data_IF_570414182986
#
_entry.id   IF_570414182986
#
_cell.length_a   1.000
_cell.length_b   1.000
_cell.length_c   1.000
_cell.angle_alpha   90.00
_cell.angle_beta   90.00
_cell.angle_gamma   90.00
#
_symmetry.space_group_name_H-M   'P 1'
#
loop_
_entity.id
_entity.type
_entity.pdbx_description
1 polymer ?
#
# COMPACT_ATOMS: atom_id res chain seq x y z
N UNK A 1 -13.51 -1.83 -20.92
CA UNK A 1 -11.53 -2.00 -21.39
C UNK A 1 -10.65 -0.61 -21.93
N UNK A 2 -11.36 0.19 -21.49
CA UNK A 2 -10.95 1.68 -21.66
C UNK A 2 -9.77 1.80 -20.33
N UNK A 3 -10.11 1.48 -19.48
CA UNK A 3 -9.06 1.49 -18.16
C UNK A 3 -8.34 0.42 -18.03
N UNK A 4 -8.66 -0.29 -18.36
CA UNK A 4 -7.36 -1.76 -18.63
C UNK A 4 -6.11 -1.01 -19.57
N UNK A 5 -6.67 -0.58 -20.76
CA UNK A 5 -5.75 0.07 -21.03
C UNK A 5 -4.95 1.24 -20.56
N UNK A 6 -5.62 2.19 -19.96
CA UNK A 6 -5.06 3.16 -19.33
C UNK A 6 -3.59 2.38 -18.26
N UNK A 7 -3.71 1.16 -17.91
CA UNK A 7 -3.06 0.61 -17.01
C UNK A 7 -1.74 0.40 -17.79
N UNK A 8 -1.99 0.39 -18.99
CA UNK A 8 -0.75 0.03 -19.78
C UNK A 8 -0.06 1.10 -20.56
N UNK A 9 -0.94 2.32 -20.42
CA UNK A 9 -0.22 3.70 -21.29
C UNK A 9 -0.58 4.89 -20.68
N UNK A 10 -0.71 4.89 -19.16
CA UNK A 10 -0.41 6.26 -18.96
C UNK A 10 -0.24 5.81 -17.08
N UNK A 11 0.83 6.58 -16.87
CA UNK A 11 1.51 6.64 -15.53
C UNK A 11 1.72 8.08 -15.08
N UNK A 12 0.77 8.08 -14.28
CA UNK A 12 0.40 9.85 -13.81
C UNK A 12 1.19 9.58 -12.34
N UNK A 13 2.61 9.18 -12.43
CA UNK A 13 3.58 9.17 -11.43
C UNK A 13 3.68 11.29 -10.64
N UNK A 14 2.95 12.17 -10.35
CA UNK A 14 2.23 13.17 -10.35
C UNK A 14 0.97 12.83 -9.07
N UNK A 15 0.79 11.53 -8.71
CA UNK A 15 -0.81 11.20 -7.90
C UNK A 15 0.19 10.11 -7.02
N UNK A 16 0.16 10.88 -5.77
CA UNK A 16 0.78 9.79 -4.72
C UNK A 16 -0.01 8.50 -5.04
N UNK A 17 -1.44 8.74 -5.29
CA UNK A 17 -2.52 7.39 -5.06
C UNK A 17 -2.59 6.22 -5.99
N UNK A 18 -1.34 6.97 -7.16
CA UNK A 18 -1.29 5.85 -8.38
C UNK A 18 0.10 5.45 -8.11
N UNK A 19 1.08 6.12 -7.26
CA UNK A 19 2.44 5.93 -6.92
C UNK A 19 2.36 4.71 -5.80
N UNK A 20 1.91 4.81 -4.78
CA UNK A 20 1.05 3.92 -3.81
C UNK A 20 0.90 2.69 -4.73
N UNK A 21 -0.34 2.48 -5.59
CA UNK A 21 -0.45 1.34 -5.83
C UNK A 21 0.45 0.39 -6.68
N UNK A 22 1.34 1.65 -7.84
CA UNK A 22 2.03 0.74 -8.56
C UNK A 22 3.28 0.25 -7.33
N UNK A 23 3.81 1.07 -6.74
CA UNK A 23 5.16 0.50 -5.67
C UNK A 23 4.59 -0.80 -5.14
N UNK A 24 3.50 -0.72 -4.69
CA UNK A 24 2.20 -1.85 -4.05
C UNK A 24 2.45 -2.90 -4.94
N UNK A 25 1.89 -2.95 -6.05
CA UNK A 25 2.04 -3.69 -7.26
C UNK A 25 2.91 -4.75 -7.72
N UNK A 26 4.19 -4.01 -7.70
CA UNK A 26 5.72 -4.08 -8.21
C UNK A 26 5.89 -5.08 -6.65
N UNK A 27 6.00 -4.80 -5.61
CA UNK A 27 6.09 -5.20 -4.37
C UNK A 27 5.63 -6.45 -4.50
N UNK A 28 4.82 -6.64 -4.90
CA UNK A 28 3.49 -7.66 -5.06
C UNK A 28 4.14 -8.92 -6.03
N UNK A 29 4.72 -8.51 -6.89
CA UNK A 29 5.20 -9.02 -8.33
C UNK A 29 6.43 -10.31 -7.82
N UNK A 30 7.27 -8.93 -6.91
CA UNK A 30 8.44 -9.66 -6.09
C UNK A 30 7.90 -10.63 -5.30
N UNK A 31 7.32 -10.44 -4.42
CA UNK A 31 6.80 -11.58 -3.72
C UNK A 31 6.53 -12.04 -4.46
N UNK A 32 5.23 -12.31 -5.04
CA UNK A 32 4.89 -13.71 -5.81
C UNK A 32 6.63 -14.36 -6.67
N UNK A 33 7.09 -13.85 -7.00
CA UNK A 33 8.48 -14.34 -7.66
C UNK A 33 9.45 -15.14 -6.43
N UNK A 34 9.43 -14.62 -4.91
CA UNK A 34 9.64 -14.58 -4.12
C UNK A 34 9.53 -16.09 -3.78
N UNK A 35 8.06 -15.94 -3.85
CA UNK A 35 7.04 -17.67 -3.22
C UNK A 35 7.61 -18.36 -4.03
N UNK A 36 7.84 -18.03 -5.80
CA UNK A 36 8.30 -19.25 -6.22
C UNK A 36 9.29 -20.41 -6.21
N UNK A 37 10.67 -19.07 -5.90
CA UNK A 37 11.73 -19.83 -5.22
C UNK A 37 11.90 -20.56 -4.22
N UNK A 38 10.85 -20.06 -3.06
CA UNK A 38 11.16 -20.89 -1.46
C UNK A 38 10.00 -22.09 -1.70
N UNK A 39 8.96 -22.17 -2.60
CA UNK A 39 7.88 -23.19 -2.57
C UNK A 39 7.70 -24.19 -4.23
N UNK A 40 7.89 -23.59 -5.15
CA UNK A 40 8.41 -24.08 -6.16
C UNK A 40 9.35 -25.80 -6.29
N UNK A 41 10.18 -25.57 -5.55
CA UNK A 41 11.46 -26.73 -5.00
C UNK A 41 10.49 -27.82 -4.34
N UNK A 42 9.91 -27.18 -3.52
CA UNK A 42 9.03 -28.22 -3.00
C UNK A 42 7.95 -28.89 -2.96
N UNK A 43 7.34 -28.86 -4.30
CA UNK A 43 6.18 -29.26 -5.46
C UNK A 43 6.63 -29.98 -6.31
N UNK A 44 7.46 -29.51 -6.38
CA UNK A 44 8.41 -30.07 -7.83
C UNK A 44 10.23 -30.03 -7.89
N UNK A 45 10.54 -31.37 -7.33
CA UNK A 45 11.95 -31.17 -6.70
C UNK A 45 12.88 -30.84 -7.56
N UNK A 46 12.65 -31.24 -8.62
CA UNK A 46 13.14 -31.84 -10.59
C UNK A 46 13.46 -30.43 -11.06
N UNK A 47 12.81 -29.23 -10.30
CA UNK A 47 12.75 -27.71 -11.13
C UNK A 47 13.96 -27.02 -9.96
N UNK A 48 14.27 -27.36 -8.63
CA UNK A 48 15.21 -27.43 -8.08
C UNK A 48 16.65 -26.98 -9.10
N UNK A 49 17.35 -25.88 -8.97
CA UNK A 49 18.86 -25.59 -8.75
C UNK A 49 19.33 -24.82 -7.92
N UNK A 50 20.75 -25.01 -7.83
CA UNK A 50 21.85 -24.76 -6.82
C UNK A 50 21.64 -23.05 -6.13
N UNK A 51 20.87 -23.01 -4.82
CA UNK A 51 20.87 -22.01 -3.98
C UNK A 51 19.94 -21.36 -4.45
N UNK A 52 18.75 -21.98 -5.08
CA UNK A 52 17.74 -21.18 -5.09
C UNK A 52 17.28 -20.60 -4.42
N UNK A 53 16.53 -21.35 -3.35
CA UNK A 53 15.90 -21.08 -1.81
C UNK A 53 17.16 -19.71 -1.16
N UNK A 54 18.25 -20.40 -1.16
CA UNK A 54 18.82 -18.75 -0.18
C UNK A 54 19.15 -17.80 -1.14
N UNK A 55 19.69 -17.73 -2.33
CA UNK A 55 19.78 -16.61 -2.64
C UNK A 55 18.40 -15.95 -3.76
N UNK A 56 17.80 -16.71 -4.46
CA UNK A 56 16.39 -16.33 -4.82
C UNK A 56 15.55 -16.19 -4.07
N UNK A 57 15.36 -16.72 -3.21
CA UNK A 57 14.29 -16.65 -1.83
C UNK A 57 14.85 -14.76 -1.20
N UNK A 58 16.30 -15.28 -0.52
CA UNK A 58 16.79 -14.31 0.11
C UNK A 58 16.88 -12.72 -0.36
N UNK A 59 17.27 -12.98 -1.73
CA UNK A 59 17.29 -11.35 -2.16
C UNK A 59 16.23 -10.65 -2.68
N UNK A 60 14.83 -11.71 -3.30
CA UNK A 60 13.76 -10.94 -3.69
C UNK A 60 12.97 -10.89 -2.57
N UNK A 61 13.08 -11.53 -1.41
CA UNK A 61 12.54 -11.26 0.02
C UNK A 61 13.08 -9.82 0.55
N UNK A 62 14.52 -9.24 0.44
CA UNK A 62 14.81 -8.26 1.17
C UNK A 62 14.34 -7.04 0.05
N UNK A 63 14.02 -7.24 -1.56
CA UNK A 63 13.93 -6.46 -2.15
C UNK A 63 12.38 -5.79 -2.08
N UNK A 64 11.45 -7.25 -2.09
CA UNK A 64 10.10 -6.99 -1.30
C UNK A 64 9.58 -6.61 -0.74
N UNK A 65 10.42 -6.62 0.68
CA UNK A 65 10.31 -6.11 2.08
C UNK A 65 10.71 -4.43 2.03
N UNK A 66 11.47 -4.10 0.98
CA UNK A 66 11.98 -2.72 0.93
C UNK A 66 10.95 -2.00 0.01
N UNK A 67 10.50 -2.58 -1.12
CA UNK A 67 9.60 -2.07 -1.86
C UNK A 67 8.23 -1.65 -1.27
N UNK A 68 8.05 -2.81 -0.19
CA UNK A 68 6.89 -2.30 0.49
C UNK A 68 6.65 -1.41 1.90
N UNK A 69 7.91 -1.44 2.24
CA UNK A 69 8.81 -0.28 3.36
C UNK A 69 7.99 1.17 2.65
N UNK A 70 9.08 1.62 1.14
CA UNK A 70 8.81 2.84 0.32
C UNK A 70 7.44 2.58 0.14
N UNK A 71 6.53 1.86 -0.22
CA UNK A 71 4.85 1.60 -0.82
C UNK A 71 4.40 1.99 0.51
N UNK A 72 5.06 2.05 2.06
CA UNK A 72 4.07 2.25 3.24
C UNK A 72 4.45 3.57 3.40
N UNK A 73 5.62 3.99 3.18
CA UNK A 73 6.02 5.43 3.27
C UNK A 73 4.83 6.16 2.43
N UNK A 74 4.99 6.19 1.38
CA UNK A 74 3.71 6.83 0.35
C UNK A 74 2.59 7.02 0.74
N UNK A 75 1.89 5.83 1.67
CA UNK A 75 0.61 5.97 2.00
C UNK A 75 0.28 6.51 3.24
N UNK A 76 1.10 7.00 4.00
CA UNK A 76 1.19 7.48 4.92
C UNK A 76 1.59 8.87 4.64
N UNK A 77 2.15 9.25 3.02
CA UNK A 77 1.88 10.19 3.06
C UNK A 77 0.45 11.20 2.34
N UNK A 78 -0.06 9.98 1.19
CA UNK A 78 -1.43 10.20 1.20
C UNK A 78 -2.58 10.10 2.11
N UNK A 79 -2.24 9.38 3.12
CA UNK A 79 -3.22 9.47 4.59
C UNK A 79 -2.88 10.68 5.19
N UNK A 80 -1.87 12.00 5.58
CA UNK A 80 -1.63 12.99 5.84
C UNK A 80 -2.20 13.79 4.65
N UNK A 81 -2.29 13.64 3.64
CA UNK A 81 -2.82 14.50 2.25
C UNK A 81 -3.70 14.59 2.05
N UNK A 82 -5.01 13.95 2.36
CA UNK A 82 -6.06 12.66 1.69
C UNK A 82 -6.95 13.92 1.10
N UNK A 83 -6.89 15.12 1.24
CA UNK A 83 -7.54 16.75 0.73
C UNK A 83 -6.83 17.29 -0.40
N UNK A 84 -5.79 17.07 -0.76
CA UNK A 84 -4.16 17.12 -1.79
C UNK A 84 -3.62 16.93 -2.12
N UNK A 85 -4.10 15.68 -2.37
CA UNK A 85 -3.29 14.45 -2.96
C UNK A 85 -2.41 14.99 -4.77
N UNK A 86 -3.23 15.85 -5.18
CA UNK A 86 -3.13 16.70 -6.90
C UNK A 86 -1.92 17.58 -6.44
N UNK A 87 -1.09 17.51 -5.12
CA UNK A 87 -0.40 18.55 -5.55
C UNK A 87 1.50 17.98 -5.12
N UNK A 88 0.91 16.66 -4.81
CA UNK A 88 2.23 15.68 -4.54
C UNK A 88 3.28 16.12 -5.67
N UNK A 89 3.12 15.77 -7.12
CA UNK A 89 4.06 16.21 -7.90
C UNK A 89 4.55 17.58 -7.91
N UNK A 90 4.15 18.73 -7.73
CA UNK A 90 5.00 20.02 -7.41
C UNK A 90 5.53 19.62 -6.30
N UNK A 91 5.15 18.80 -5.33
CA UNK A 91 6.20 19.13 -3.75
C UNK A 91 7.54 18.51 -4.11
N UNK A 92 7.04 17.43 -5.16
CA UNK A 92 8.09 16.09 -5.32
C UNK A 92 8.91 16.74 -6.50
N UNK A 93 8.91 17.74 -7.14
CA UNK A 93 9.28 18.39 -8.08
C UNK A 93 10.19 19.31 -7.38
N UNK A 94 9.40 20.32 -6.56
CA UNK A 94 10.27 20.97 -6.06
C UNK A 94 11.44 20.64 -4.72
N UNK A 95 11.12 19.20 -3.96
CA UNK A 95 12.15 18.78 -3.48
C UNK A 95 13.45 17.87 -4.49
N UNK A 96 13.20 17.89 -5.65
CA UNK A 96 14.36 17.00 -6.16
C UNK A 96 14.77 18.55 -6.75
N UNK A 97 14.36 19.51 -7.19
CA UNK A 97 14.95 20.62 -7.54
C UNK A 97 15.64 21.56 -6.22
N UNK A 98 15.41 21.45 -5.48
CA UNK A 98 16.11 21.97 -4.44
C UNK A 98 17.51 21.41 -3.98
N UNK A 99 17.66 20.09 -4.96
CA UNK A 99 19.17 19.28 -4.95
C UNK A 99 19.78 19.33 -6.14
N UNK A 100 18.64 20.00 -6.77
CA UNK A 100 19.36 20.34 -8.24
C UNK A 100 19.30 21.98 -8.78
N UNK A 101 20.37 22.26 -8.22
CA UNK A 101 20.66 23.80 -8.50
C UNK A 101 20.43 23.47 -10.47
N UNK A 102 19.75 24.38 -11.30
CA UNK A 102 20.20 24.94 -12.70
C UNK A 102 19.12 24.27 -13.43
N UNK A 103 18.24 23.29 -13.24
CA UNK A 103 17.50 22.89 -14.75
C UNK A 103 15.64 23.61 -14.71
N UNK A 104 15.28 23.72 -15.40
CA UNK A 104 13.73 24.00 -15.74
C UNK A 104 12.98 23.17 -15.77
N UNK A 105 11.70 23.36 -14.88
CA UNK A 105 10.89 22.17 -14.35
C UNK A 105 9.92 22.04 -15.70
N UNK A 106 9.88 20.93 -15.97
CA UNK A 106 9.19 20.10 -16.44
C UNK A 106 7.85 20.06 -16.29
N UNK A 107 7.07 21.32 -16.52
CA UNK A 107 5.49 21.70 -16.24
C UNK A 107 4.48 20.58 -16.25
N UNK A 108 4.36 19.80 -15.50
CA UNK A 108 3.10 18.47 -15.67
C UNK A 108 1.99 19.45 -14.73
N UNK A 109 0.64 19.09 -15.45
CA UNK A 109 -0.54 20.14 -15.33
C UNK A 109 -1.72 19.22 -14.74
N UNK A 110 -1.74 18.90 -13.81
CA UNK A 110 -3.15 18.24 -13.19
C UNK A 110 -4.56 19.10 -13.38
N UNK A 111 -5.38 18.28 -14.32
CA UNK A 111 -6.98 19.32 -13.74
C UNK A 111 -7.14 18.85 -13.04
N UNK A 112 -7.91 20.33 -12.03
CA UNK A 112 -8.68 20.47 -11.36
C UNK A 112 -10.08 20.26 -11.41
N UNK A 113 -10.84 20.19 -12.48
CA UNK A 113 -12.42 20.66 -12.35
C UNK A 113 -13.19 19.56 -12.45
N UNK A 114 -12.47 17.95 -11.60
CA UNK A 114 -13.58 17.13 -11.78
C UNK A 114 -12.59 15.96 -10.80
N UNK A 115 -12.35 16.35 -9.94
CA UNK A 115 -11.96 15.63 -8.76
C UNK A 115 -12.92 14.99 -7.30
N UNK A 116 -13.49 14.17 -7.70
CA UNK A 116 -14.26 13.21 -7.23
C UNK A 116 -13.24 11.99 -6.33
N UNK A 117 -13.18 12.66 -5.27
CA UNK A 117 -12.22 11.21 -4.42
C UNK A 117 -13.11 10.36 -3.45
N UNK A 118 -13.07 9.87 -3.19
CA UNK A 118 -14.37 8.40 -2.08
C UNK A 118 -13.33 8.03 -1.33
N UNK A 119 -13.32 8.75 -0.97
CA UNK A 119 -12.85 9.07 1.04
C UNK A 119 -13.86 9.69 1.90
N UNK A 120 -14.89 9.95 1.05
CA UNK A 120 -16.22 11.12 1.84
C UNK A 120 -17.12 9.81 1.81
N UNK A 121 -17.13 8.99 2.70
CA UNK A 121 -18.02 8.49 3.55
C UNK A 121 -18.35 8.99 4.73
N UNK A 122 -18.97 10.41 5.14
CA UNK A 122 -19.04 11.11 6.31
C UNK A 122 -20.77 10.81 6.86
N UNK A 123 -20.53 9.03 6.98
CA UNK A 123 -21.97 8.38 7.97
C UNK A 123 -20.99 6.99 8.55
N UNK A 124 -20.76 7.58 9.78
CA UNK A 124 -20.67 6.42 10.72
C UNK A 124 -19.70 5.52 11.34
N UNK A 125 -19.23 5.74 12.75
CA UNK A 125 -19.12 4.87 13.54
C UNK A 125 -18.74 5.07 15.21
N UNK A 126 -18.92 6.67 15.46
CA UNK A 126 -19.46 7.22 16.86
C UNK A 126 -20.40 7.56 16.54
N UNK A 127 -21.57 7.34 17.43
CA UNK A 127 -22.85 7.92 17.76
C UNK A 127 -23.07 9.06 18.96
N UNK A 128 -23.82 10.30 18.56
CA UNK A 128 -24.63 10.92 18.91
C UNK A 128 -25.44 12.14 18.58
N UNK A 129 -26.61 12.14 17.69
CA UNK A 129 -27.27 13.06 17.70
C UNK A 129 -27.17 14.86 18.18
N UNK A 130 -27.52 15.70 17.38
CA UNK A 130 -28.30 16.99 17.52
C UNK A 130 -29.09 17.28 16.71
N UNK A 131 -30.09 17.79 16.15
CA UNK A 131 -30.41 18.52 15.07
C UNK A 131 -30.15 19.78 14.80
N UNK A 132 -29.53 20.01 13.73
CA UNK A 132 -30.09 21.62 13.36
C UNK A 132 -30.05 21.58 12.08
N UNK A 133 -31.34 22.14 10.93
CA UNK A 133 -30.68 21.87 9.89
C UNK A 133 -30.18 23.87 9.42
N UNK A 134 -29.61 23.90 8.55
CA UNK A 134 -29.03 24.81 7.97
C UNK A 134 -29.00 24.87 6.45
N UNK A 135 -29.77 25.25 5.59
CA UNK A 135 -29.59 25.76 3.96
C UNK A 135 -28.08 26.96 4.55
N UNK A 136 -27.36 26.64 4.15
CA UNK A 136 -26.39 27.61 3.70
C UNK A 136 -26.19 27.83 2.15
N UNK A 137 -26.46 28.69 1.61
CA UNK A 137 -25.82 28.89 0.02
C UNK A 137 -24.47 28.27 0.20
N UNK A 138 -23.94 28.03 -1.34
CA UNK A 138 -22.60 27.70 -1.71
C UNK A 138 -22.73 29.60 -2.14
N UNK A 139 -21.52 29.84 -1.24
CA UNK A 139 -20.73 31.20 -2.08
C UNK A 139 -19.77 30.66 -2.63
N UNK A 140 -19.58 31.38 -3.85
CA UNK A 140 -18.35 31.26 -4.50
C UNK A 140 -17.18 31.17 -3.72
N UNK A 141 -16.52 29.91 -3.60
CA UNK A 141 -14.76 30.60 -3.59
C UNK A 141 -13.70 31.47 -4.03
N UNK A 142 -13.74 32.61 -3.59
CA UNK A 142 -12.68 33.84 -3.28
C UNK A 142 -11.58 32.94 -3.61
N UNK A 143 -10.32 33.42 -4.91
CA UNK A 143 -9.15 32.96 -4.72
C UNK A 143 -8.23 33.16 -3.88
N UNK A 144 -7.68 32.51 -2.94
CA UNK A 144 -6.78 32.56 -1.89
C UNK A 144 -5.97 31.73 -1.47
N UNK A 145 -6.84 30.30 -1.33
CA UNK A 145 -5.92 29.25 -0.37
C UNK A 145 -5.77 28.13 -1.22
N UNK A 146 -4.53 28.42 -1.96
CA UNK A 146 -3.58 27.18 -2.34
C UNK A 146 -3.11 26.65 -1.38
N UNK A 147 -3.77 25.39 -0.61
CA UNK A 147 -3.47 24.26 0.28
C UNK A 147 -2.26 23.84 -0.15
N UNK A 148 -1.33 24.07 0.06
CA UNK A 148 0.17 23.57 -0.34
C UNK A 148 0.01 21.84 0.27
N UNK A 149 1.38 21.07 0.34
CA UNK A 149 1.67 19.71 0.99
C UNK A 149 2.25 19.73 1.78
N UNK A 150 1.82 18.62 2.91
CA UNK A 150 2.34 18.67 4.23
C UNK A 150 2.96 17.30 4.47
N UNK A 151 3.97 17.80 4.60
CA UNK A 151 5.26 16.59 4.89
C UNK A 151 5.34 15.86 6.12
N UNK A 152 4.82 16.82 7.42
CA UNK A 152 5.13 16.17 8.39
C UNK A 152 3.72 17.15 9.13
N UNK A 153 2.34 15.73 9.98
CA UNK A 153 1.28 16.71 10.00
C UNK A 153 1.84 17.46 11.93
N UNK A 154 0.66 18.38 11.67
CA UNK A 154 1.14 19.09 13.58
C UNK A 154 0.49 18.26 14.45
N UNK A 155 1.06 18.49 15.91
CA UNK A 155 1.39 17.90 17.07
C UNK A 155 -0.55 17.61 17.25
N UNK A 156 -1.38 18.90 16.83
CA UNK A 156 -2.91 19.25 17.17
C UNK A 156 -3.68 18.14 16.15
N UNK A 157 -3.18 18.68 14.96
CA UNK A 157 -4.01 17.96 13.88
C UNK A 157 -4.04 16.64 13.69
N UNK A 158 -2.66 16.06 13.85
CA UNK A 158 -2.68 14.31 14.78
C UNK A 158 -3.53 14.10 16.00
N UNK A 159 -3.70 14.49 16.72
CA UNK A 159 -4.36 14.20 18.04
C UNK A 159 -6.18 14.55 17.94
N UNK A 160 -6.36 15.70 17.26
CA UNK A 160 -7.75 15.91 16.78
C UNK A 160 -8.17 14.84 15.67
N UNK A 161 -7.56 14.80 14.81
CA UNK A 161 -8.58 14.46 12.56
C UNK A 161 -7.83 12.83 12.54
N UNK A 162 -6.02 12.97 12.95
CA UNK A 162 -6.08 11.73 12.36
C UNK A 162 -6.11 10.14 12.95
N UNK A 163 -5.87 10.22 14.31
CA UNK A 163 -6.46 9.71 15.54
C UNK A 163 -7.53 8.26 15.54
N UNK A 164 -8.39 9.54 14.73
CA UNK A 164 -9.85 9.14 14.39
C UNK A 164 -10.02 8.72 13.23
N UNK A 165 -9.21 9.07 12.31
CA UNK A 165 -9.65 8.47 10.60
C UNK A 165 -8.99 7.09 10.92
N UNK A 166 -9.95 5.88 10.21
CA UNK A 166 -9.70 4.72 9.64
C UNK A 166 -8.51 4.59 8.65
N UNK A 167 -8.37 5.47 7.51
CA UNK A 167 -7.59 5.58 6.59
C UNK A 167 -6.26 5.50 7.05
N UNK A 168 -6.50 6.56 7.88
CA UNK A 168 -5.13 6.87 8.76
C UNK A 168 -3.81 6.27 9.47
N UNK A 169 -5.16 5.34 10.34
CA UNK A 169 -4.91 4.20 11.52
C UNK A 169 -4.29 3.19 10.40
N UNK A 170 -4.69 2.79 9.54
CA UNK A 170 -4.72 1.42 8.19
C UNK A 170 -3.24 1.77 8.04
N UNK A 171 -3.28 2.99 7.37
CA UNK A 171 -1.78 3.04 7.25
C UNK A 171 -0.62 3.19 7.69
N UNK A 172 -0.91 3.49 9.17
CA UNK A 172 0.01 3.92 10.50
C UNK A 172 0.47 2.41 10.82
N UNK A 173 -0.21 1.27 10.58
CA UNK A 173 -0.82 -0.09 11.37
C UNK A 173 0.53 -0.82 9.73
N UNK A 174 -0.02 -0.35 8.74
CA UNK A 174 0.89 -0.74 7.49
C UNK A 174 2.51 -0.39 7.22
N UNK A 175 2.37 0.63 7.87
CA UNK A 175 4.18 1.89 8.25
C UNK A 175 4.80 0.54 9.04
N UNK A 176 4.19 0.52 10.27
CA UNK A 176 4.92 -0.49 11.47
C UNK A 176 5.26 -1.39 11.07
N UNK A 177 3.89 -2.02 10.37
CA UNK A 177 3.86 -3.54 10.16
C UNK A 177 5.00 -3.76 8.98
N UNK A 178 5.47 -3.09 8.18
CA UNK A 178 6.44 -3.06 7.24
C UNK A 178 8.06 -2.67 7.39
N UNK A 179 7.79 -1.81 8.95
CA UNK A 179 9.21 -1.17 9.01
C UNK A 179 9.70 -2.37 10.23
N UNK A 180 9.14 -3.40 10.56
CA UNK A 180 9.34 -4.13 11.21
C UNK A 180 9.27 -5.84 10.40
N UNK A 181 8.34 -5.66 9.45
CA UNK A 181 8.62 -6.97 8.45
C UNK A 181 9.97 -6.34 7.90
N UNK A 182 10.90 -5.82 7.44
CA UNK A 182 11.93 -5.34 6.83
C UNK A 182 13.33 -5.80 7.49
N UNK A 183 12.95 -6.06 8.79
CA UNK A 183 14.34 -6.32 9.40
C UNK A 183 14.74 -8.33 8.94
N UNK A 184 13.37 -8.47 8.59
CA UNK A 184 13.63 -10.19 8.18
C UNK A 184 13.78 -10.30 6.99
N UNK A 185 13.27 -9.30 6.41
CA UNK A 185 14.04 -9.45 4.93
C UNK A 185 15.63 -8.57 4.28
N UNK A 186 15.84 -8.11 5.53
CA UNK A 186 16.93 -7.61 5.64
C UNK A 186 18.21 -9.00 5.90
N UNK A 187 17.27 -9.49 7.27
CA UNK A 187 18.39 -10.67 7.53
C UNK A 187 18.27 -11.92 6.76
N UNK A 188 17.32 -12.00 5.84
CA UNK A 188 17.18 -12.96 4.93
C UNK A 188 18.24 -13.22 4.08
N UNK A 189 18.71 -12.17 3.49
CA UNK A 189 19.93 -12.03 2.50
C UNK A 189 21.33 -12.83 2.56
N UNK A 190 21.63 -13.51 1.78
CA UNK A 190 23.00 -14.49 2.02
C UNK A 190 24.16 -13.88 2.47
N UNK A 191 24.89 -14.83 3.24
CA UNK A 191 25.69 -13.96 3.68
C UNK A 191 25.62 -13.98 5.49
N UNK A 192 24.20 -13.29 5.41
CA UNK A 192 23.66 -13.19 6.65
C UNK A 192 22.78 -14.38 7.52
N UNK A 193 21.47 -14.71 6.71
CA UNK A 193 21.04 -16.01 6.39
C UNK A 193 21.26 -17.31 7.55
N UNK A 194 22.54 -17.84 6.20
CA UNK A 194 23.34 -18.73 6.11
C UNK A 194 24.35 -19.20 7.39
N UNK A 195 24.61 -18.01 8.54
CA UNK A 195 25.71 -17.90 9.19
C UNK A 195 24.87 -17.48 10.79
N UNK A 196 23.39 -17.27 10.41
CA UNK A 196 22.72 -17.17 12.08
C UNK A 196 22.36 -18.77 12.77
N UNK A 197 22.71 -18.48 13.58
CA UNK A 197 22.10 -19.52 14.99
C UNK A 197 21.07 -19.65 15.11
N UNK A 198 19.97 -20.49 15.50
CA UNK A 198 18.88 -20.65 15.68
C UNK A 198 18.15 -19.62 16.62
N UNK A 199 18.63 -19.46 17.45
CA UNK A 199 18.03 -18.15 18.61
C UNK A 199 18.12 -17.12 17.76
N UNK A 200 18.96 -16.87 17.09
CA UNK A 200 19.18 -15.77 16.14
C UNK A 200 18.24 -15.02 15.06
N UNK A 201 18.09 -16.44 14.12
CA UNK A 201 17.14 -16.58 13.23
C UNK A 201 15.39 -16.44 13.42
N UNK A 202 15.03 -17.39 14.93
CA UNK A 202 13.78 -16.67 15.50
C UNK A 202 13.49 -15.70 15.96
N UNK A 203 15.16 -14.73 16.36
CA UNK A 203 14.36 -13.48 17.04
C UNK A 203 14.39 -12.36 15.87
N UNK A 204 15.18 -12.26 14.96
CA UNK A 204 15.53 -11.16 13.97
C UNK A 204 14.98 -11.79 12.45
N UNK A 205 14.99 -12.84 11.74
CA UNK A 205 13.92 -13.45 10.82
C UNK A 205 12.58 -13.92 11.06
N UNK A 206 11.56 -15.14 11.71
CA UNK A 206 10.59 -15.16 12.01
C UNK A 206 10.03 -14.09 13.21
N UNK A 207 9.86 -13.91 14.31
CA UNK A 207 9.40 -12.86 14.96
C UNK A 207 9.58 -11.88 14.14
N UNK A 208 9.97 -11.36 13.52
CA UNK A 208 9.55 -9.95 13.13
C UNK A 208 8.71 -10.02 12.05
N UNK A 209 8.83 -11.18 10.99
CA UNK A 209 7.77 -11.38 10.50
C UNK A 209 6.41 -11.55 10.73
N UNK A 210 6.29 -12.17 12.08
CA UNK A 210 4.70 -12.06 12.43
C UNK A 210 4.28 -10.99 12.83
N UNK A 211 5.22 -10.25 13.30
CA UNK A 211 4.83 -8.84 14.18
C UNK A 211 4.41 -8.14 12.53
N UNK A 212 5.30 -8.08 12.03
CA UNK A 212 5.03 -7.13 10.56
C UNK A 212 3.59 -7.71 9.91
N UNK A 213 3.15 -8.76 9.72
CA UNK A 213 2.34 -9.20 8.84
C UNK A 213 0.63 -8.88 10.01
N UNK A 214 0.78 -9.11 11.46
CA UNK A 214 -0.17 -8.42 12.57
C UNK A 214 -0.33 -7.01 12.35
N UNK A 215 0.36 -6.45 11.40
CA UNK A 215 0.60 -5.28 11.29
C UNK A 215 -0.47 -4.88 10.17
N UNK A 216 -0.17 -5.71 8.90
CA UNK A 216 -0.81 -5.89 7.28
C UNK A 216 -1.94 -6.34 7.62
N UNK A 217 -2.35 -7.34 8.86
CA UNK A 217 -4.07 -7.43 8.75
C UNK A 217 -4.39 -6.74 9.23
N UNK A 218 -4.45 -5.88 10.50
CA UNK A 218 -4.59 -4.74 11.13
C UNK A 218 -4.86 -3.53 9.75
N UNK A 219 -3.98 -3.57 9.53
CA UNK A 219 -4.33 -2.54 8.15
C UNK A 219 -5.29 -2.47 7.01
N UNK A 220 -5.37 -4.07 6.26
CA UNK A 220 -6.42 -5.04 5.74
C UNK A 220 -7.62 -4.22 6.37
N UNK A 221 -7.72 -4.39 7.60
CA UNK A 221 -9.07 -4.75 8.32
C UNK A 221 -9.42 -3.40 8.12
N UNK A 222 -8.59 -2.35 8.83
CA UNK A 222 -9.16 -1.17 8.76
C UNK A 222 -9.50 -0.47 7.02
N UNK A 223 -9.08 -0.79 6.22
CA UNK A 223 -9.13 -0.16 5.04
C UNK A 223 -10.49 -0.92 4.44
N UNK A 224 -10.41 -2.47 4.85
CA UNK A 224 -11.84 -2.81 4.60
C UNK A 224 -13.14 -2.51 5.69
N UNK A 225 -12.88 -1.84 6.54
CA UNK A 225 -14.17 -1.79 7.21
C UNK A 225 -14.25 0.19 7.30
N UNK A 226 -13.37 1.23 6.73
CA UNK A 226 -13.24 2.04 5.87
C UNK A 226 -14.44 2.32 5.24
N UNK A 227 -14.48 1.45 4.01
CA UNK A 227 -14.95 1.44 3.04
C UNK A 227 -17.09 0.83 2.82
N UNK A 228 -17.15 0.03 4.63
CA UNK A 228 -18.53 0.10 4.65
C UNK A 228 -19.03 1.06 5.52
N UNK A 229 -20.45 0.87 5.70
CA UNK A 229 -21.32 1.60 6.22
C UNK A 229 -21.67 1.20 7.75
N UNK A 230 -21.49 0.11 7.60
CA UNK A 230 -21.22 -0.66 9.18
C UNK A 230 -20.04 -1.62 9.41
N UNK A 231 -19.74 -1.71 10.20
CA UNK A 231 -18.51 -3.11 10.44
C UNK A 231 -18.64 -4.14 10.01
N UNK A 232 -20.23 -4.74 10.02
CA UNK A 232 -21.16 -6.33 10.26
C UNK A 232 -21.90 -5.68 8.52
N UNK A 233 -21.16 -5.16 7.84
CA UNK A 233 -22.33 -4.88 6.65
C UNK A 233 -21.51 -4.98 5.54
N UNK A 234 -20.77 -6.01 4.70
CA UNK A 234 -20.22 -5.84 3.65
C UNK A 234 -20.10 -5.15 2.32
N UNK A 235 -19.22 -4.19 1.91
CA UNK A 235 -19.66 -3.49 0.46
C UNK A 235 -19.09 -4.12 -0.43
N UNK A 236 -19.33 -5.08 -1.02
CA UNK A 236 -19.22 -5.75 -2.13
C UNK A 236 -18.84 -5.25 -3.28
N UNK A 237 -19.64 -4.16 -3.47
CA UNK A 237 -19.90 -3.22 -4.64
C UNK A 237 -18.89 -2.51 -4.58
N UNK A 238 -17.74 -2.13 -3.88
CA UNK A 238 -16.91 -0.67 -3.58
C UNK A 238 -15.38 -1.56 -4.24
N UNK A 239 -14.28 -1.13 -4.84
CA UNK A 239 -12.87 -1.61 -5.29
C UNK A 239 -12.71 -1.49 -4.29
N UNK A 240 -12.45 -0.49 -3.14
CA UNK A 240 -12.03 -0.56 -2.07
C UNK A 240 -12.38 -1.35 -0.93
N UNK A 241 -13.20 -1.76 -0.41
CA UNK A 241 -13.58 -3.30 -0.32
C UNK A 241 -12.86 -4.19 -0.48
N UNK A 242 -12.88 -4.47 -1.71
CA UNK A 242 -11.91 -5.36 -2.43
C UNK A 242 -10.41 -5.47 -2.33
N UNK A 243 -10.03 -4.23 -2.12
CA UNK A 243 -8.08 -4.13 -1.72
C UNK A 243 -8.33 -4.30 -0.33
N UNK A 244 -8.78 -3.83 0.35
CA UNK A 244 -8.86 -3.93 2.07
C UNK A 244 -9.27 -5.94 2.20
N UNK A 245 -10.02 -6.40 1.56
CA UNK A 245 -10.45 -7.98 1.95
C UNK A 245 -8.99 -8.78 1.42
N UNK A 246 -8.51 -8.51 -0.02
CA UNK A 246 -7.26 -9.10 -0.07
C UNK A 246 -5.97 -8.57 0.26
N UNK A 247 -5.99 -7.30 0.63
CA UNK A 247 -4.57 -7.30 1.42
C UNK A 247 -5.13 -7.84 2.74
N UNK A 248 -6.06 -7.71 3.89
CA UNK A 248 -6.30 -8.63 4.84
C UNK A 248 -5.69 -10.43 4.81
N UNK A 249 -6.46 -10.82 3.33
CA UNK A 249 -5.67 -12.36 3.23
C UNK A 249 -4.90 -12.51 3.30
N UNK A 250 -3.90 -11.48 2.27
CA UNK A 250 -2.52 -11.53 2.60
C UNK A 250 -1.40 -11.39 3.57
N UNK A 251 -2.17 -10.48 4.38
CA UNK A 251 -1.69 -10.45 5.89
C UNK A 251 -1.70 -11.50 6.65
N UNK A 252 -2.77 -12.54 6.43
CA UNK A 252 -3.39 -13.88 7.38
C UNK A 252 -1.83 -14.55 6.48
N UNK A 253 -2.08 -14.56 5.20
CA UNK A 253 -0.75 -15.54 5.27
C UNK A 253 1.08 -14.97 4.98
N UNK A 254 0.97 -13.97 5.37
CA UNK A 254 2.47 -13.27 5.80
C UNK A 254 2.47 -13.47 7.35
N UNK A 255 1.38 -13.54 7.70
CA UNK A 255 1.36 -14.18 9.67
C UNK A 255 1.68 -15.56 9.53
N UNK A 256 1.34 -16.26 9.36
CA UNK A 256 0.89 -17.70 9.71
C UNK A 256 2.38 -18.05 9.04
N UNK A 257 2.92 -17.83 7.58
CA UNK A 257 4.34 -18.06 7.07
C UNK A 257 4.99 -18.20 8.07
N UNK A 258 5.74 -17.10 8.91
CA UNK A 258 6.30 -16.95 10.12
C UNK A 258 5.86 -18.18 11.38
N UNK A 259 5.01 -17.94 11.31
CA UNK A 259 4.43 -19.10 12.59
C UNK A 259 4.83 -20.14 12.44
N UNK A 260 4.63 -20.92 11.14
CA UNK A 260 5.27 -22.25 11.30
C UNK A 260 6.89 -22.29 10.49
N UNK A 261 7.10 -21.55 10.51
CA UNK A 261 8.85 -21.08 10.58
C UNK A 261 9.29 -21.61 11.64
N UNK A 262 8.59 -21.30 12.89
CA UNK A 262 9.25 -21.57 14.34
C UNK A 262 9.74 -23.51 14.28
N UNK A 263 8.89 -24.22 13.78
CA UNK A 263 8.86 -25.42 13.31
C UNK A 263 9.66 -25.96 12.52
N UNK A 264 10.69 -26.75 12.30
CA UNK A 264 11.57 -27.66 11.61
C UNK A 264 11.24 -28.41 10.84
N UNK A 265 10.14 -29.23 11.35
CA UNK A 265 9.36 -30.20 10.68
C UNK A 265 8.83 -29.74 8.90
N UNK A 266 9.53 -30.56 7.75
CA UNK A 266 9.17 -30.42 6.73
C UNK A 266 7.34 -30.49 6.35
N UNK A 267 6.52 -30.88 7.27
CA UNK A 267 5.62 -30.19 6.74
C UNK A 267 4.83 -28.65 7.16
N UNK A 268 5.73 -28.38 8.33
CA UNK A 268 5.54 -26.89 8.90
C UNK A 268 6.27 -26.56 7.56
N UNK A 269 7.27 -26.34 7.51
CA UNK A 269 8.21 -25.50 6.62
C UNK A 269 7.37 -25.45 5.23
N UNK A 270 6.72 -26.86 4.64
CA UNK A 270 6.28 -26.84 2.96
C UNK A 270 4.75 -25.77 3.98
N UNK A 271 3.95 -25.56 4.57
CA UNK A 271 2.64 -24.74 5.02
C UNK A 271 3.62 -23.35 5.40
N UNK A 272 4.93 -23.18 5.91
CA UNK A 272 5.40 -21.67 5.41
C UNK A 272 5.27 -21.51 4.21
N UNK A 273 6.24 -22.05 3.56
CA UNK A 273 6.48 -21.32 1.93
C UNK A 273 4.95 -21.62 1.30
N UNK A 274 4.33 -21.93 1.41
CA UNK A 274 2.49 -22.38 0.70
C UNK A 274 2.07 -21.05 1.32
N UNK A 275 2.14 -20.54 2.89
CA UNK A 275 1.34 -19.42 2.70
C UNK A 275 2.55 -18.39 2.39
N UNK A 276 3.45 -18.38 2.11
CA UNK A 276 3.80 -17.10 1.21
C UNK A 276 2.97 -17.50 -0.29
N UNK A 277 3.45 -17.71 -0.42
CA UNK A 277 2.71 -18.30 -1.94
C UNK A 277 1.41 -17.97 -2.28
N UNK A 278 0.05 -18.44 -1.43
CA UNK A 278 -1.09 -17.70 -1.65
C UNK A 278 -1.25 -16.45 -1.20
N UNK A 279 -0.34 -15.86 -0.23
CA UNK A 279 -0.10 -14.59 0.59
C UNK A 279 -0.02 -13.43 -0.46
N UNK A 280 1.42 -14.04 -0.94
CA UNK A 280 1.70 -12.95 -2.42
C UNK A 280 0.73 -13.18 -3.44
N UNK A 281 0.17 -13.89 -3.74
CA UNK A 281 -1.24 -13.94 -4.67
C UNK A 281 -2.28 -12.92 -4.33
N UNK A 282 -2.72 -13.02 -2.96
CA UNK A 282 -3.61 -11.94 -2.57
C UNK A 282 -3.45 -10.43 -2.39
N UNK A 283 -1.96 -10.22 -2.02
CA UNK A 283 -1.60 -9.36 -2.23
C UNK A 283 -1.38 -8.63 -3.73
N UNK A 284 -1.11 -9.41 -4.33
CA UNK A 284 -1.38 -9.14 -5.89
C UNK A 284 -2.43 -8.56 -6.84
N UNK A 285 -3.76 -9.25 -5.91
CA UNK A 285 -4.68 -9.08 -6.87
C UNK A 285 -5.05 -8.14 -5.91
N UNK A 286 -5.05 -7.50 -4.44
CA UNK A 286 -5.43 -6.44 -4.10
C UNK A 286 -4.56 -4.90 -4.20
N UNK A 287 -3.30 -5.13 -4.69
CA UNK A 287 -2.91 -3.99 -5.24
C UNK A 287 -3.10 -3.29 -6.89
N UNK A 288 -3.47 -4.74 -7.70
CA UNK A 288 -3.73 -4.65 -9.04
C UNK A 288 -5.13 -3.77 -8.95
N UNK A 289 -6.21 -4.55 -8.25
CA UNK A 289 -7.76 -3.62 -8.09
C UNK A 289 -7.50 -1.90 -7.51
N UNK A 290 -6.20 -1.71 -6.61
CA UNK A 290 -5.93 -0.43 -6.35
C UNK A 290 -5.43 0.12 -7.48
N UNK A 291 -4.07 -0.10 -8.31
CA UNK A 291 -4.09 0.35 -9.41
C UNK A 291 -5.35 0.50 -10.64
N UNK A 292 -5.67 -0.17 -10.52
CA UNK A 292 -7.32 -0.16 -11.29
C UNK A 292 -7.49 1.61 -10.80
N UNK A 293 -8.09 1.42 -9.72
CA UNK A 293 -9.18 2.59 -8.51
C UNK A 293 -8.55 3.59 -9.35
N UNK A 294 -6.54 3.94 -8.87
CA UNK A 294 -6.46 4.98 -8.64
C UNK A 294 -6.51 5.95 -9.72
N UNK A 295 -6.60 4.97 -11.13
CA UNK A 295 -5.90 5.08 -12.85
C UNK A 295 -8.03 6.09 -12.67
N UNK A 296 -9.10 5.00 -12.08
CA UNK A 296 -10.41 6.00 -12.29
C UNK A 296 -10.52 7.51 -12.16
N UNK A 297 -9.23 8.09 -11.41
CA UNK A 297 -9.65 9.70 -10.63
C UNK A 297 -9.36 10.69 -12.05
N UNK A 298 -8.75 10.12 -12.93
CA UNK A 298 -8.62 10.89 -14.75
C UNK A 298 -9.45 10.65 -15.61
N UNK A 299 -11.05 10.23 -15.62
CA UNK A 299 -11.31 10.60 -16.97
C UNK A 299 -10.73 11.76 -17.84
N UNK A 300 -10.04 11.63 -19.14
CA UNK A 300 -9.46 12.52 -19.87
C UNK A 300 -11.00 13.05 -21.02
N UNK A 301 -11.14 13.94 -20.76
CA UNK A 301 -12.24 14.73 -21.56
C UNK A 301 -11.32 14.98 -22.51
N UNK A 302 -11.45 14.45 -24.06
CA UNK A 302 -11.35 15.23 -24.86
C UNK A 302 -12.10 16.21 -25.10
N UNK A 303 -11.42 17.60 -25.24
CA UNK A 303 -12.10 18.72 -25.46
C UNK A 303 -12.19 18.51 -27.37
N UNK A 304 -13.72 18.85 -27.73
CA UNK A 304 -13.66 18.90 -28.83
C UNK A 304 -13.28 20.10 -29.42
N UNK A 305 -12.08 19.92 -30.30
CA UNK A 305 -11.21 21.64 -31.35
C UNK A 305 -12.64 22.24 -31.42
N UNK A 306 -12.65 23.47 -30.93
CA UNK A 306 -13.38 24.58 -30.96
C UNK A 306 -13.03 24.82 -32.90
N UNK A 307 -13.76 24.84 -33.63
CA UNK A 307 -13.95 24.96 -34.89
C UNK A 307 -13.69 26.60 -34.94
N UNK A 308 -12.44 26.90 -35.63
CA UNK A 308 -12.43 27.88 -36.30
C UNK A 308 -13.47 28.32 -36.91
#
# INVERSE_FOLDING_TARGET
MHNVWRMLTYYPVWDVSFDVAYVFTIGSVIWVINAFFVWLPLVRPDSEFENEELYGGGITAFIGATVFEIGSILLMAEAVNENRTGCFGWALDRALSEEREGEPALGLRPSKSHCTHHHVNKRNLVGSGSETGSKTNAEPDTEGNRRSWVWWPSNEELRMHYLHSLGFLASLSQLFGATIFWISGLTALPGIYDRMSRPITIIFYWTPQVIGGLGFIISGTLFMLETQSKWWQPAPKTLGWWIGAWNLIGGIGFTICPAFGFDRSSWAQYQACLSTFWGSWAFLIGSVIQWYESLQKFPVELKPNAAI
#
